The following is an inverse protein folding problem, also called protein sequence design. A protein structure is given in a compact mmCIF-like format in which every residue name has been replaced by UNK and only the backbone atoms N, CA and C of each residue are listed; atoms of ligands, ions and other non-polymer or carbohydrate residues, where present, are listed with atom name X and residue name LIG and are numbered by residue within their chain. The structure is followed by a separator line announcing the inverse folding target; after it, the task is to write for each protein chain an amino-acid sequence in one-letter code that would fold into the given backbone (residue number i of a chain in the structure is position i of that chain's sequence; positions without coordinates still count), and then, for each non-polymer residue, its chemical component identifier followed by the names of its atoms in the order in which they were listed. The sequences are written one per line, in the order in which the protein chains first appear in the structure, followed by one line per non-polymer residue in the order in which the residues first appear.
data_IF_162277018903
#
_entry.id   IF_162277018903
#
_cell.length_a   1.000
_cell.length_b   1.000
_cell.length_c   1.000
_cell.angle_alpha   90.00
_cell.angle_beta   90.00
_cell.angle_gamma   90.00
#
_symmetry.space_group_name_H-M   'P 1'
#
loop_
_entity.id
_entity.type
_entity.pdbx_description
1 polymer ?
#
# COMPACT_ATOMS: atom_id res chain seq x y z
N UNK A 1 -7.52 20.79 -57.02
CA UNK A 1 -7.86 20.51 -55.07
C UNK A 1 -8.41 19.06 -55.00
N UNK A 2 -8.16 17.90 -55.12
CA UNK A 2 -8.35 16.58 -55.26
C UNK A 2 -7.47 15.64 -54.27
N UNK A 3 -6.43 16.02 -54.40
CA UNK A 3 -5.32 15.12 -53.48
C UNK A 3 -5.23 15.55 -51.79
N UNK A 4 -5.50 16.67 -51.41
CA UNK A 4 -5.32 17.23 -50.57
C UNK A 4 -6.63 17.05 -49.27
N UNK A 5 -7.59 16.34 -50.18
CA UNK A 5 -8.78 15.98 -49.26
C UNK A 5 -8.52 14.52 -49.16
N UNK A 6 -7.67 13.66 -49.68
CA UNK A 6 -7.45 12.21 -49.62
C UNK A 6 -6.61 11.76 -48.76
N UNK A 7 -5.75 12.84 -48.54
CA UNK A 7 -4.39 12.61 -46.82
C UNK A 7 -4.98 13.12 -45.58
N UNK A 8 -6.07 14.06 -45.69
CA UNK A 8 -6.98 14.45 -44.27
C UNK A 8 -7.52 13.09 -44.34
N UNK A 9 -7.69 12.63 -44.95
CA UNK A 9 -8.83 11.00 -44.55
C UNK A 9 -8.22 9.67 -43.86
N UNK A 10 -7.19 9.81 -44.68
CA UNK A 10 -5.93 8.64 -44.11
C UNK A 10 -4.86 8.99 -42.74
N UNK A 11 -4.87 10.10 -42.38
CA UNK A 11 -4.72 10.56 -41.50
C UNK A 11 -5.48 10.33 -39.95
N UNK A 12 -6.58 10.04 -40.48
CA UNK A 12 -7.72 10.17 -38.92
C UNK A 12 -8.01 8.81 -38.98
N UNK A 13 -6.83 7.81 -39.91
CA UNK A 13 -7.31 6.57 -39.70
C UNK A 13 -6.09 5.89 -38.80
N UNK A 14 -5.28 6.37 -38.40
CA UNK A 14 -3.76 6.32 -37.73
C UNK A 14 -4.20 7.03 -36.43
N UNK A 15 -4.62 7.42 -35.82
CA UNK A 15 -5.32 7.61 -34.47
C UNK A 15 -5.94 6.03 -33.91
N UNK A 16 -5.01 5.25 -33.77
CA UNK A 16 -4.95 4.43 -32.68
C UNK A 16 -5.30 5.52 -31.22
N UNK A 17 -6.64 4.86 -30.66
CA UNK A 17 -6.50 5.33 -29.26
C UNK A 17 -5.18 4.82 -28.24
N UNK A 18 -4.71 5.57 -28.16
CA UNK A 18 -3.43 5.44 -26.88
C UNK A 18 -4.17 5.12 -25.86
N UNK A 19 -4.95 3.93 -25.90
CA UNK A 19 -4.98 3.41 -24.48
C UNK A 19 -3.73 3.53 -23.82
N UNK A 20 -3.89 5.02 -22.97
CA UNK A 20 -3.42 4.53 -21.78
C UNK A 20 -3.64 3.39 -20.85
N UNK A 21 -2.79 2.64 -20.94
CA UNK A 21 -2.34 1.53 -19.88
C UNK A 21 -2.89 1.99 -18.49
N UNK A 22 -3.82 2.39 -18.37
CA UNK A 22 -4.58 2.05 -17.27
C UNK A 22 -4.22 1.30 -16.41
N UNK A 23 -3.12 0.94 -16.06
CA UNK A 23 -2.74 0.79 -14.64
C UNK A 23 -3.69 1.17 -14.07
N UNK A 24 -4.61 0.62 -13.46
CA UNK A 24 -4.99 0.61 -11.80
C UNK A 24 -4.08 0.20 -11.64
N UNK A 25 -2.87 1.24 -10.46
CA UNK A 25 -1.69 0.84 -9.58
C UNK A 25 -2.95 0.73 -8.63
N UNK A 26 -3.51 -0.59 -8.39
CA UNK A 26 -4.67 -0.69 -7.45
C UNK A 26 -3.61 -0.94 -5.93
N UNK A 27 -3.30 0.26 -5.60
CA UNK A 27 -2.76 0.88 -4.29
C UNK A 27 -4.30 1.27 -3.63
N UNK A 28 -3.87 0.94 -2.10
CA UNK A 28 -5.36 1.35 -0.99
C UNK A 28 -6.38 0.12 -1.52
N UNK A 29 -6.12 -1.31 -1.93
CA UNK A 29 -6.75 -2.32 -2.33
C UNK A 29 -6.23 -3.54 -1.19
N UNK A 30 -7.67 -3.80 -0.39
CA UNK A 30 -7.74 -4.70 0.31
C UNK A 30 -7.84 -6.71 -0.23
N UNK A 31 -6.53 -7.27 0.42
CA UNK A 31 -6.55 -8.62 -0.78
C UNK A 31 -7.18 -9.88 0.86
N UNK A 32 -7.62 -10.81 1.38
CA UNK A 32 -7.57 -11.64 1.79
C UNK A 32 -6.65 -12.98 1.07
N UNK A 33 -5.78 -13.62 2.03
CA UNK A 33 -5.60 -15.43 1.67
C UNK A 33 -5.23 -15.54 3.17
N UNK A 34 -5.67 -16.72 3.51
CA UNK A 34 -4.94 -17.58 4.80
C UNK A 34 -4.85 -16.89 6.05
N UNK A 35 -6.17 -16.19 6.14
CA UNK A 35 -6.19 -15.45 7.13
C UNK A 35 -5.77 -14.08 7.32
N UNK A 36 -5.08 -13.70 6.64
CA UNK A 36 -4.06 -12.66 6.27
C UNK A 36 -4.98 -11.52 5.85
N UNK A 37 -4.88 -10.43 5.75
CA UNK A 37 -5.45 -9.37 5.14
C UNK A 37 -4.15 -8.35 4.73
N UNK A 38 -3.62 -7.81 3.43
CA UNK A 38 -3.11 -7.32 2.57
C UNK A 38 -3.56 -6.24 1.54
N UNK A 39 -2.56 -5.03 2.04
CA UNK A 39 -2.56 -3.54 1.53
C UNK A 39 -1.60 -3.48 0.84
N UNK A 40 -1.47 -2.99 -0.17
CA UNK A 40 -0.73 -1.89 -0.98
C UNK A 40 -0.71 -0.39 -0.87
N UNK A 41 0.29 0.28 -0.56
CA UNK A 41 0.04 2.09 -0.53
C UNK A 41 1.36 2.43 -0.96
N UNK A 42 1.69 3.97 -0.46
CA UNK A 42 2.63 4.70 -0.99
C UNK A 42 3.32 5.40 0.38
N UNK A 43 4.71 5.92 0.44
CA UNK A 43 4.62 7.21 0.96
C UNK A 43 4.46 7.99 0.19
N UNK A 44 5.06 9.33 0.90
CA UNK A 44 4.78 10.51 -0.03
C UNK A 44 5.70 10.92 -1.01
N UNK A 45 7.00 10.16 -0.81
CA UNK A 45 8.18 10.52 -1.72
C UNK A 45 7.69 9.19 -3.10
N UNK A 46 6.81 8.42 -2.76
CA UNK A 46 6.03 7.46 -3.89
C UNK A 46 6.78 5.44 -3.54
N UNK A 47 7.85 5.50 -2.74
CA UNK A 47 7.68 3.99 -2.34
C UNK A 47 6.85 3.37 -1.68
N UNK A 48 6.96 2.05 -2.57
CA UNK A 48 6.07 1.12 -2.20
C UNK A 48 6.09 0.79 -0.50
N UNK A 49 4.64 0.52 -0.13
CA UNK A 49 4.46 0.43 1.22
C UNK A 49 3.51 -1.53 1.44
N UNK A 50 4.27 -2.26 2.14
CA UNK A 50 3.21 -3.01 2.06
C UNK A 50 3.18 -3.66 3.31
N UNK A 51 1.54 -3.71 3.39
CA UNK A 51 0.91 -3.83 5.15
C UNK A 51 -0.02 -4.72 4.98
N UNK A 52 0.14 -5.85 6.16
CA UNK A 52 -0.53 -7.07 6.57
C UNK A 52 -1.08 -7.20 7.78
N UNK A 53 -2.03 -7.64 8.28
CA UNK A 53 -2.54 -8.11 9.14
C UNK A 53 -3.14 -9.61 9.33
N UNK A 54 -2.14 -10.48 10.00
CA UNK A 54 -3.00 -11.39 10.65
C UNK A 54 -4.09 -11.50 11.10
N UNK A 55 -5.31 -12.48 11.14
CA UNK A 55 -6.17 -12.45 12.01
C UNK A 55 -6.70 -11.60 12.58
N UNK A 56 -7.16 -10.84 11.97
CA UNK A 56 -8.07 -9.75 12.19
C UNK A 56 -9.64 -9.80 12.86
N UNK A 57 -9.44 -9.48 14.23
CA UNK A 57 -10.63 -9.89 15.40
C UNK A 57 -10.41 -10.75 15.85
N UNK A 58 -9.23 -11.31 16.25
CA UNK A 58 -8.53 -12.68 17.05
C UNK A 58 -7.68 -11.86 17.93
N UNK A 59 -7.55 -12.64 19.19
CA UNK A 59 -6.61 -12.27 20.22
C UNK A 59 -4.86 -12.44 19.73
N UNK A 60 -4.91 -13.27 18.86
CA UNK A 60 -3.84 -13.31 17.77
C UNK A 60 -3.14 -12.60 16.70
N UNK A 61 -4.01 -11.23 16.49
CA UNK A 61 -4.05 -10.26 15.50
C UNK A 61 -2.38 -10.07 15.94
N UNK A 62 -1.55 -10.12 14.14
CA UNK A 62 -0.73 -9.24 14.19
C UNK A 62 -0.38 -8.55 13.68
N UNK A 63 0.72 -7.05 13.24
CA UNK A 63 0.71 -6.36 11.90
C UNK A 63 2.06 -6.64 11.53
N UNK A 64 2.20 -6.13 10.28
CA UNK A 64 3.47 -6.14 9.71
C UNK A 64 3.24 -5.20 8.45
N UNK A 65 4.45 -3.93 8.64
CA UNK A 65 4.48 -2.75 7.75
C UNK A 65 6.37 -2.74 7.15
N UNK A 66 6.05 -3.14 6.09
CA UNK A 66 7.25 -2.88 5.26
C UNK A 66 7.81 -1.82 4.07
N UNK A 67 8.39 -0.76 4.16
CA UNK A 67 8.35 0.00 3.52
C UNK A 67 9.82 0.38 3.16
N UNK A 68 10.36 1.42 1.88
CA UNK A 68 11.79 1.84 1.39
C UNK A 68 11.87 3.15 1.94
N UNK A 69 12.56 3.72 2.33
CA UNK A 69 13.15 4.92 3.00
C UNK A 69 14.49 4.81 2.68
N UNK A 70 15.00 6.13 2.23
CA UNK A 70 16.43 6.49 1.66
C UNK A 70 17.24 6.51 2.41
N UNK A 71 18.54 6.31 2.49
CA UNK A 71 19.73 6.63 3.79
C UNK A 71 20.17 5.20 3.94
N UNK A 72 20.59 4.78 5.34
CA UNK A 72 21.25 3.56 5.73
C UNK A 72 20.57 3.44 7.17
N UNK A 73 20.77 1.89 7.30
CA UNK A 73 19.76 1.30 8.45
C UNK A 73 20.89 1.46 9.65
N UNK A 74 20.30 2.43 10.55
CA UNK A 74 20.95 3.12 12.19
C UNK A 74 20.59 1.74 13.09
N UNK A 75 21.25 2.16 14.23
CA UNK A 75 21.24 1.06 15.32
C UNK A 75 19.57 1.27 16.01
N UNK A 76 19.54 2.43 15.58
CA UNK A 76 17.90 3.17 16.74
C UNK A 76 16.89 1.57 16.13
N UNK A 77 16.23 1.31 17.30
CA UNK A 77 14.80 0.29 17.44
C UNK A 77 13.93 2.00 16.95
N UNK A 78 13.18 2.03 15.89
CA UNK A 78 12.40 3.30 15.84
C UNK A 78 10.20 2.59 16.11
N UNK A 79 10.06 3.25 16.73
CA UNK A 79 8.65 2.77 17.32
C UNK A 79 7.89 3.10 15.92
N UNK A 80 6.66 2.19 15.94
CA UNK A 80 5.64 2.70 14.74
C UNK A 80 4.79 3.44 15.47
N UNK A 81 4.71 4.67 14.68
CA UNK A 81 3.46 5.36 14.58
C UNK A 81 2.16 5.17 13.84
N UNK A 82 1.27 5.38 14.56
CA UNK A 82 -0.20 5.62 13.99
C UNK A 82 -1.02 6.37 14.39
N UNK A 83 -1.50 7.39 13.14
CA UNK A 83 -2.35 8.43 13.89
C UNK A 83 -2.20 9.05 14.99
N UNK A 84 -0.48 9.81 14.72
CA UNK A 84 -0.24 10.20 16.19
C UNK A 84 0.32 9.56 17.16
N UNK A 85 -0.39 7.71 17.67
CA UNK A 85 0.21 7.08 18.70
C UNK A 85 0.68 6.42 18.72
N UNK A 86 2.23 6.41 19.45
CA UNK A 86 3.28 5.15 19.36
C UNK A 86 2.81 3.96 19.99
N UNK A 87 3.15 2.90 18.64
CA UNK A 87 2.69 1.28 19.01
C UNK A 87 3.84 0.79 19.09
N UNK A 88 3.92 0.04 20.47
CA UNK A 88 5.12 -1.03 19.80
C UNK A 88 5.16 -1.92 19.57
N UNK A 89 6.40 -1.55 18.40
CA UNK A 89 6.81 -2.33 17.38
C UNK A 89 8.22 -2.66 17.27
N UNK A 90 8.56 -4.37 17.05
CA UNK A 90 9.62 -4.55 16.23
C UNK A 90 10.16 -3.95 15.09
N UNK A 91 11.24 -3.34 15.45
CA UNK A 91 11.66 -2.73 14.28
C UNK A 91 12.98 -3.81 13.21
N UNK A 92 12.67 -4.05 12.04
CA UNK A 92 14.25 -4.57 11.27
C UNK A 92 14.69 -3.74 10.52
N UNK A 93 15.93 -3.62 10.22
CA UNK A 93 16.22 -2.61 8.64
C UNK A 93 17.14 -3.03 7.82
N UNK A 94 16.73 -3.59 6.81
CA UNK A 94 17.83 -4.30 5.53
C UNK A 94 18.25 -3.16 4.86
N UNK A 95 19.40 -2.72 4.60
CA UNK A 95 20.07 -2.00 3.19
C UNK A 95 20.08 -2.65 1.73
N UNK A 96 19.41 -1.63 1.01
CA UNK A 96 19.66 -2.30 -0.19
C UNK A 96 20.19 -0.99 -0.79
N UNK A 97 21.24 -1.21 -0.91
CA UNK A 97 21.99 -0.07 -2.05
C UNK A 97 22.06 0.69 -1.02
N UNK A 98 21.92 2.63 -1.80
CA UNK A 98 21.69 3.84 -1.00
C UNK A 98 19.95 3.91 -0.35
N UNK A 99 19.62 2.81 -0.86
CA UNK A 99 18.43 2.52 0.62
C UNK A 99 18.24 1.55 1.71
N UNK A 100 17.43 1.63 2.51
CA UNK A 100 16.59 0.63 3.53
C UNK A 100 15.51 0.44 3.21
N UNK A 101 15.05 -1.09 3.68
CA UNK A 101 13.82 -1.54 3.74
C UNK A 101 13.28 -1.26 5.44
N UNK A 102 12.64 -0.68 5.83
CA UNK A 102 12.13 -0.78 7.37
C UNK A 102 11.05 -1.29 7.44
N UNK A 103 10.57 -2.33 8.44
CA UNK A 103 10.34 -3.52 8.46
C UNK A 103 9.62 -3.69 10.05
N UNK A 104 8.67 -2.96 10.36
CA UNK A 104 7.72 -2.83 11.74
C UNK A 104 6.66 -4.21 11.89
N UNK A 105 6.83 -4.83 13.11
CA UNK A 105 5.84 -6.31 13.59
C UNK A 105 5.20 -5.51 15.18
N UNK A 106 4.05 -5.05 14.99
CA UNK A 106 3.19 -5.31 16.11
C UNK A 106 2.41 -6.60 15.86
N UNK A 107 2.43 -7.01 17.58
CA UNK A 107 2.03 -8.51 18.21
C UNK A 107 0.98 -8.11 19.20
N UNK A 108 0.93 -6.98 19.47
CA UNK A 108 -0.17 -6.25 20.80
C UNK A 108 -1.70 -6.01 19.19
N UNK A 109 -2.66 -7.39 19.61
CA UNK A 109 -3.70 -7.73 19.16
C UNK A 109 -4.73 -6.74 19.41
N UNK A 110 -4.74 -5.76 20.65
CA UNK A 110 -5.75 -4.94 20.88
C UNK A 110 -5.94 -4.22 20.12
N UNK A 111 -4.17 -2.98 20.29
CA UNK A 111 -3.81 -2.08 18.95
C UNK A 111 -4.30 -2.19 17.49
N UNK A 112 -3.67 -3.58 17.21
CA UNK A 112 -4.22 -3.91 16.21
C UNK A 112 -5.49 -4.10 15.62
N UNK A 113 -6.56 -4.75 15.95
CA UNK A 113 -7.74 -4.65 16.42
C UNK A 113 -8.74 -3.40 16.01
N UNK A 114 -8.04 -2.77 16.98
CA UNK A 114 -8.43 -0.80 17.74
C UNK A 114 -7.88 -0.65 15.29
N UNK A 115 -7.15 -0.50 15.06
CA UNK A 115 -6.61 -0.28 13.85
C UNK A 115 -7.49 -0.74 12.84
N UNK A 116 -7.59 -2.03 12.74
CA UNK A 116 -9.05 -2.51 11.71
C UNK A 116 -9.92 -1.82 11.99
N UNK A 117 -10.72 -1.92 13.28
CA UNK A 117 -11.99 -1.36 13.19
C UNK A 117 -12.11 0.07 12.60
N UNK A 118 -10.72 0.83 12.77
CA UNK A 118 -11.07 2.05 12.40
C UNK A 118 -11.29 2.18 10.85
N UNK A 119 -10.54 1.56 10.03
CA UNK A 119 -10.48 1.27 8.92
C UNK A 119 -11.52 0.90 8.67
N UNK A 120 -12.13 0.03 9.10
CA UNK A 120 -13.48 -0.67 8.61
C UNK A 120 -14.55 0.57 8.93
N UNK A 121 -14.84 1.01 9.60
CA UNK A 121 -15.58 2.16 9.90
C UNK A 121 -15.23 3.64 8.91
N UNK A 122 -14.72 3.15 7.25
CA UNK A 122 -14.26 4.07 6.75
C UNK A 122 -13.10 5.51 6.97
N UNK A 123 -12.26 5.17 8.22
CA UNK A 123 -11.65 6.29 8.55
C UNK A 123 -9.76 5.99 7.74
N UNK A 124 -9.53 6.61 7.32
CA UNK A 124 -7.90 6.54 7.01
C UNK A 124 -7.24 6.65 8.05
N UNK A 125 -6.18 5.82 7.92
CA UNK A 125 -4.68 5.63 8.73
C UNK A 125 -3.26 6.34 8.37
N UNK A 126 -2.81 7.16 9.05
CA UNK A 126 -1.62 7.79 8.99
C UNK A 126 -0.57 7.23 9.63
N UNK A 127 0.32 6.22 8.83
CA UNK A 127 1.23 5.27 9.62
C UNK A 127 2.91 6.46 9.22
N UNK A 128 3.98 6.70 10.15
CA UNK A 128 4.58 7.04 10.38
C UNK A 128 4.43 9.19 10.00
N UNK A 129 3.75 9.20 10.07
CA UNK A 129 3.00 11.11 10.03
C UNK A 129 3.33 10.85 8.64
N UNK A 130 3.35 9.63 7.52
CA UNK A 130 3.49 10.15 6.13
C UNK A 130 2.92 9.41 5.22
N UNK A 131 2.49 7.74 5.75
CA UNK A 131 2.11 6.78 5.37
C UNK A 131 0.31 6.96 5.24
N UNK A 132 -0.17 6.99 3.85
CA UNK A 132 -2.12 7.04 3.69
C UNK A 132 -2.33 5.86 3.92
N UNK A 133 -3.09 4.66 4.52
CA UNK A 133 -3.48 3.65 4.62
C UNK A 133 -4.96 3.91 4.50
N UNK A 134 -5.84 3.81 3.19
CA UNK A 134 -7.60 3.51 3.22
C UNK A 134 -8.66 2.54 3.71
N UNK A 135 -9.61 2.73 3.96
CA UNK A 135 -10.74 1.62 4.07
C UNK A 135 -10.45 1.14 3.07
N UNK A 136 -10.59 1.57 1.44
CA UNK A 136 -11.20 1.10 0.44
C UNK A 136 -11.75 -0.15 0.47
N UNK A 137 -11.94 -1.17 -0.08
CA UNK A 137 -12.49 -2.49 0.38
C UNK A 137 -12.29 -3.25 1.28
N UNK A 138 -11.68 -2.68 2.19
CA UNK A 138 -11.52 -3.73 3.67
C UNK A 138 -12.55 -4.55 4.04
N UNK A 139 -13.70 -3.77 4.38
CA UNK A 139 -15.02 -4.43 4.19
C UNK A 139 -15.50 -5.59 3.64
N UNK A 140 -15.20 -5.75 2.07
CA UNK A 140 -15.22 -7.20 1.70
C UNK A 140 -13.76 -7.12 0.24
N UNK A 141 -12.73 -7.85 1.03
CA UNK A 141 -11.37 -7.72 0.52
C UNK A 141 -11.59 -8.96 -0.59
N UNK A 142 -10.60 -8.41 -1.96
CA UNK A 142 -10.41 -9.39 -3.29
C UNK A 142 -9.90 -10.72 -2.37
N UNK A 143 -9.95 -11.25 -2.91
CA UNK A 143 -8.98 -12.81 -2.72
C UNK A 143 -7.83 -12.64 -3.30
N UNK A 144 -6.95 -12.83 -2.45
CA UNK A 144 -5.17 -12.84 -2.88
C UNK A 144 -4.32 -12.38 -2.37
N UNK A 145 -3.20 -12.08 -2.45
CA UNK A 145 -2.18 -11.20 -2.13
C UNK A 145 -2.01 -9.90 -2.24
N UNK A 146 -2.23 -9.63 -3.96
CA UNK A 146 -1.39 -8.54 -4.77
C UNK A 146 -2.79 -8.40 -6.13
N UNK A 147 -2.31 -6.92 -6.46
CA UNK A 147 -3.29 -7.06 -8.13
C UNK A 147 -2.33 -8.13 -8.82
N UNK A 148 -3.60 -8.58 -10.03
CA UNK A 148 -3.38 -9.21 -11.14
C UNK A 148 -2.53 -8.79 -12.24
N UNK A 149 -1.38 -8.46 -12.49
CA UNK A 149 -0.64 -7.45 -13.63
C UNK A 149 -0.94 -8.49 -14.95
#
# INVERSE_FOLDING_TARGET
MKIVSIMLAVLACFTAPAWSAFQEREYNTWYMKNAVLYDMTQTSAGYPVMVSVFQPGRKSANLLVSYITEGRCGENNLPLNVNGKVLPAKYNCVQIGQNRIEHFSVVDAESVNGMVMHLKSDFTILLQNDIKIWSANINTPKYGLTPRF
#
